data_IF_092093740874
#
_entry.id   IF_092093740874
#
_cell.length_a   1.000
_cell.length_b   1.000
_cell.length_c   1.000
_cell.angle_alpha   90.00
_cell.angle_beta   90.00
_cell.angle_gamma   90.00
#
_symmetry.space_group_name_H-M   'P 1'
#
loop_
_entity.id
_entity.type
_entity.pdbx_description
1 polymer ?
#
# COMPACT_ATOMS: atom_id res chain seq x y z
N UNK A 1 4.36 -30.01 -23.49
CA UNK A 1 4.34 -28.75 -23.17
C UNK A 1 4.35 -28.52 -22.02
N UNK A 2 5.28 -27.94 -21.73
CA UNK A 2 6.02 -26.82 -20.33
C UNK A 2 4.96 -26.58 -19.33
N UNK A 3 4.97 -26.56 -18.28
CA UNK A 3 3.86 -26.23 -17.37
C UNK A 3 4.19 -24.60 -17.07
N UNK A 4 5.21 -24.03 -17.86
CA UNK A 4 5.76 -22.98 -17.90
C UNK A 4 4.92 -21.86 -18.77
N UNK A 5 4.36 -22.25 -19.95
CA UNK A 5 3.80 -21.92 -20.96
C UNK A 5 2.35 -21.52 -20.44
N UNK A 6 1.51 -22.21 -19.96
CA UNK A 6 0.31 -21.91 -18.84
C UNK A 6 -0.22 -21.00 -18.52
N UNK A 7 1.11 -20.25 -17.64
CA UNK A 7 0.65 -19.22 -17.10
C UNK A 7 1.41 -17.93 -17.82
N UNK A 8 1.92 -17.72 -18.40
CA UNK A 8 2.28 -16.72 -19.42
C UNK A 8 0.88 -16.17 -20.54
N UNK A 9 0.05 -17.13 -21.18
CA UNK A 9 -0.84 -16.94 -21.86
C UNK A 9 -1.64 -16.30 -21.32
N UNK A 10 -2.21 -16.89 -20.08
CA UNK A 10 -3.15 -16.21 -18.67
C UNK A 10 -3.13 -15.25 -18.34
N UNK A 11 -1.60 -14.53 -18.19
CA UNK A 11 -1.35 -13.46 -17.46
C UNK A 11 -1.30 -12.25 -18.31
N UNK A 12 -1.00 -12.37 -19.74
CA UNK A 12 -1.07 -11.56 -21.16
C UNK A 12 -2.82 -11.34 -21.30
N UNK A 13 -3.65 -12.16 -21.49
CA UNK A 13 -4.91 -12.05 -21.66
C UNK A 13 -5.41 -10.90 -20.80
N UNK A 14 -5.05 -11.53 -19.45
CA UNK A 14 -5.06 -10.50 -18.21
C UNK A 14 -4.93 -9.25 -18.26
N UNK A 15 -3.42 -8.76 -18.67
CA UNK A 15 -2.69 -7.44 -18.92
C UNK A 15 -3.71 -6.95 -20.17
N UNK A 16 -4.38 -7.67 -21.15
CA UNK A 16 -4.94 -6.75 -22.22
C UNK A 16 -6.03 -6.60 -21.91
N UNK A 17 -6.62 -7.29 -20.79
CA UNK A 17 -8.16 -6.47 -20.42
C UNK A 17 -8.00 -4.89 -19.53
N UNK A 18 -6.79 -5.16 -19.09
CA UNK A 18 -6.77 -3.68 -18.36
C UNK A 18 -6.11 -2.53 -19.10
N UNK A 19 -6.03 -2.56 -20.71
CA UNK A 19 -5.46 -1.76 -21.12
C UNK A 19 -6.80 -0.86 -21.74
N UNK A 20 -6.41 0.44 -21.59
CA UNK A 20 -7.27 1.84 -21.68
C UNK A 20 -8.16 1.43 -20.57
N UNK A 21 -8.19 1.08 -19.33
CA UNK A 21 -9.04 0.87 -17.89
C UNK A 21 -8.18 1.22 -17.02
N UNK A 22 -8.83 2.04 -15.58
CA UNK A 22 -7.89 1.79 -14.28
C UNK A 22 -8.60 1.07 -13.58
N UNK A 23 -7.35 0.31 -12.91
CA UNK A 23 -7.93 -0.90 -11.99
C UNK A 23 -8.22 -0.43 -10.50
N UNK A 24 -9.39 -0.53 -10.06
CA UNK A 24 -9.59 0.21 -8.19
C UNK A 24 -9.99 -0.79 -7.63
N UNK A 25 -10.10 -1.08 -6.04
CA UNK A 25 -10.28 -2.33 -5.60
C UNK A 25 -11.51 -2.75 -5.65
N UNK A 26 -12.36 -2.18 -6.41
CA UNK A 26 -13.53 -2.58 -6.80
C UNK A 26 -14.08 -3.01 -8.14
N UNK A 27 -12.98 -2.84 -9.14
CA UNK A 27 -12.83 -3.28 -10.25
C UNK A 27 -12.43 -2.35 -11.33
N UNK A 28 -12.77 -2.60 -11.97
CA UNK A 28 -11.72 -1.95 -13.79
C UNK A 28 -13.29 -0.77 -13.77
N UNK A 29 -12.10 0.66 -14.07
CA UNK A 29 -13.16 1.70 -14.45
C UNK A 29 -12.71 2.37 -16.18
N UNK A 30 -13.30 3.28 -16.18
CA UNK A 30 -13.52 4.01 -17.73
C UNK A 30 -12.50 5.17 -16.90
N UNK A 31 -11.34 5.64 -17.69
CA UNK A 31 -10.35 7.02 -17.17
C UNK A 31 -11.37 7.96 -17.11
N UNK A 32 -12.57 8.19 -17.63
CA UNK A 32 -13.37 9.15 -17.46
C UNK A 32 -14.20 9.72 -16.02
N UNK A 33 -14.48 7.90 -15.58
CA UNK A 33 -14.84 8.08 -14.25
C UNK A 33 -13.72 8.72 -13.01
N UNK A 34 -12.51 8.74 -13.35
CA UNK A 34 -11.58 9.04 -12.38
C UNK A 34 -12.25 10.46 -11.73
N UNK A 35 -12.67 11.58 -12.76
CA UNK A 35 -12.90 12.38 -12.39
C UNK A 35 -11.73 13.68 -11.29
N UNK A 36 -12.29 14.18 -10.35
CA UNK A 36 -11.34 14.73 -8.93
C UNK A 36 -10.78 13.91 -8.44
N UNK A 37 -9.25 13.75 -8.53
CA UNK A 37 -8.53 12.70 -7.75
C UNK A 37 -7.34 12.85 -6.46
N UNK A 38 -7.42 12.55 -5.77
CA UNK A 38 -5.95 12.37 -5.05
C UNK A 38 -5.23 11.32 -5.41
N UNK A 39 -4.13 11.96 -5.55
CA UNK A 39 -2.93 11.01 -6.18
C UNK A 39 -1.68 10.31 -5.71
N UNK A 40 -2.20 10.47 -3.84
CA UNK A 40 -1.20 10.20 -3.53
C UNK A 40 -1.57 10.32 -1.50
N UNK A 41 -2.50 9.20 -1.05
CA UNK A 41 -2.92 9.61 0.02
C UNK A 41 -2.77 8.08 0.93
N UNK A 42 -3.24 8.15 1.73
CA UNK A 42 -3.28 6.76 3.21
C UNK A 42 -4.37 6.37 3.77
N UNK A 43 -5.56 5.20 3.09
CA UNK A 43 -6.80 5.28 4.00
C UNK A 43 -6.25 4.87 5.06
N UNK A 44 -5.81 3.52 5.00
CA UNK A 44 -5.45 2.44 6.38
C UNK A 44 -3.77 3.11 6.44
N UNK A 45 -3.27 2.72 7.43
CA UNK A 45 -1.68 3.06 7.22
C UNK A 45 -0.85 2.36 8.87
N UNK A 46 0.02 2.11 8.84
CA UNK A 46 0.60 2.35 10.44
C UNK A 46 2.35 1.80 9.69
N UNK A 47 2.95 3.00 10.46
CA UNK A 47 3.97 3.46 10.49
C UNK A 47 5.11 3.43 11.77
N UNK A 48 4.31 3.05 12.74
CA UNK A 48 5.14 2.83 14.19
C UNK A 48 6.07 2.20 14.28
N UNK A 49 6.30 1.07 13.37
CA UNK A 49 7.57 0.19 12.92
C UNK A 49 8.89 1.15 12.82
N UNK A 50 8.76 1.97 11.94
CA UNK A 50 9.61 3.03 11.97
C UNK A 50 10.17 3.89 12.90
N UNK A 51 9.59 3.96 14.16
CA UNK A 51 10.20 4.98 14.80
C UNK A 51 10.34 3.87 16.11
N UNK A 52 11.86 3.60 16.92
CA UNK A 52 12.03 2.77 17.72
C UNK A 52 11.09 3.71 19.15
N UNK A 53 10.53 2.88 19.89
CA UNK A 53 10.08 3.24 21.29
C UNK A 53 11.06 4.37 22.11
N UNK A 54 10.93 5.04 22.81
CA UNK A 54 11.32 6.48 23.00
C UNK A 54 12.51 5.33 24.60
N UNK A 55 14.04 5.61 24.77
CA UNK A 55 14.58 4.81 25.64
C UNK A 55 14.27 4.87 27.25
N UNK A 56 13.71 6.16 27.75
CA UNK A 56 13.00 6.64 28.70
C UNK A 56 11.59 5.92 29.45
N UNK A 57 11.23 6.16 30.48
CA UNK A 57 9.52 5.14 31.09
C UNK A 57 8.62 6.71 30.84
N UNK A 58 9.21 7.82 30.77
CA UNK A 58 8.21 8.80 30.86
C UNK A 58 8.09 8.97 29.51
N UNK A 59 9.36 8.90 28.52
CA UNK A 59 9.14 9.23 27.17
C UNK A 59 7.77 7.98 26.66
N UNK A 60 7.75 6.48 27.03
CA UNK A 60 7.00 5.76 26.83
C UNK A 60 5.88 6.49 26.73
N UNK A 61 5.44 6.37 28.35
CA UNK A 61 4.45 6.77 29.01
C UNK A 61 3.43 8.05 27.98
N UNK A 62 4.53 8.77 27.00
CA UNK A 62 3.85 10.05 26.63
C UNK A 62 3.55 9.27 24.96
N UNK A 63 4.52 8.46 24.87
CA UNK A 63 4.27 7.80 23.79
C UNK A 63 3.09 7.13 23.46
N UNK A 64 2.70 6.64 24.27
CA UNK A 64 1.95 5.21 24.04
C UNK A 64 -0.10 6.15 24.34
N UNK A 65 -0.01 7.47 24.74
CA UNK A 65 -1.18 8.53 24.88
C UNK A 65 -1.84 8.42 23.85
N UNK A 66 -2.75 8.46 23.32
CA UNK A 66 -4.05 8.81 22.39
C UNK A 66 -4.25 9.91 21.89
N UNK A 67 -4.11 10.20 20.66
CA UNK A 67 -4.65 11.26 20.09
C UNK A 67 -5.43 12.35 20.99
N UNK A 68 -4.65 13.95 20.82
CA UNK A 68 -5.69 14.57 22.03
C UNK A 68 -4.85 16.46 21.57
N UNK A 69 -5.80 17.14 21.99
CA UNK A 69 -5.11 18.35 21.18
C UNK A 69 -3.98 19.53 22.25
N UNK A 70 -3.80 18.57 22.90
CA UNK A 70 -2.19 18.94 23.74
C UNK A 70 -1.30 17.87 23.23
N UNK A 71 -1.57 16.40 23.22
CA UNK A 71 -0.72 15.45 22.47
C UNK A 71 -0.29 16.00 20.80
N UNK A 72 -1.15 16.68 19.62
CA UNK A 72 -1.37 16.86 18.56
C UNK A 72 0.03 17.79 19.05
N UNK A 73 -0.08 19.60 19.64
CA UNK A 73 0.73 20.67 19.64
C UNK A 73 1.98 19.86 19.87
N UNK A 74 2.12 18.59 20.64
CA UNK A 74 3.75 18.19 20.60
C UNK A 74 4.57 17.45 20.09
N UNK A 75 3.27 16.42 18.77
CA UNK A 75 3.67 16.14 17.78
C UNK A 75 4.04 16.79 16.65
N UNK A 76 3.48 17.95 16.83
CA UNK A 76 3.87 18.89 15.65
C UNK A 76 5.17 19.45 15.61
N UNK A 77 5.62 19.16 16.83
CA UNK A 77 7.58 19.98 16.74
C UNK A 77 8.39 18.75 17.32
N UNK A 78 7.96 17.29 17.31
CA UNK A 78 8.98 16.13 17.93
C UNK A 78 7.73 14.94 17.29
N UNK A 79 8.03 14.72 15.92
CA UNK A 79 7.56 13.62 15.02
C UNK A 79 7.93 12.28 15.75
N UNK A 80 8.56 11.83 16.46
CA UNK A 80 9.36 10.96 17.15
C UNK A 80 8.26 10.41 18.20
N UNK A 81 6.98 11.36 18.69
CA UNK A 81 6.12 10.80 19.23
C UNK A 81 4.99 10.34 19.40
N UNK A 82 4.20 9.16 19.45
CA UNK A 82 2.90 8.68 19.64
C UNK A 82 2.93 7.14 18.80
N UNK A 83 2.17 6.37 18.83
CA UNK A 83 2.20 5.36 18.38
C UNK A 83 0.71 5.84 17.68
N UNK A 84 -0.13 6.59 17.88
CA UNK A 84 -1.55 6.90 17.57
C UNK A 84 -1.65 7.97 16.47
N UNK A 85 -0.03 8.47 16.07
CA UNK A 85 -0.18 9.51 15.29
C UNK A 85 0.27 9.14 14.24
N UNK A 86 1.06 7.73 13.98
CA UNK A 86 1.31 7.14 12.78
C UNK A 86 0.75 5.91 12.41
N UNK A 87 -0.73 5.36 12.75
CA UNK A 87 -1.52 4.71 12.66
C UNK A 87 -2.76 5.13 12.19
N UNK A 88 -3.23 4.93 10.77
CA UNK A 88 -4.57 4.71 10.66
C UNK A 88 -5.08 3.60 10.40
N UNK A 89 -6.06 3.05 11.37
CA UNK A 89 -6.47 1.20 11.58
C UNK A 89 -7.97 1.83 11.54
N UNK A 90 -9.01 2.71 11.33
CA UNK A 90 -10.23 2.69 11.49
C UNK A 90 -11.35 2.63 10.16
N UNK A 91 -11.20 1.61 9.49
CA UNK A 91 -12.43 1.62 8.29
C UNK A 91 -13.56 2.54 8.65
N UNK A 92 -14.36 2.87 9.86
CA UNK A 92 -15.21 4.12 9.54
C UNK A 92 -14.89 5.32 9.93
N UNK A 93 -13.73 5.53 10.29
CA UNK A 93 -12.76 7.23 10.29
C UNK A 93 -12.40 7.51 8.73
N UNK A 94 -11.99 6.07 8.27
CA UNK A 94 -11.70 6.24 6.56
C UNK A 94 -12.80 6.90 5.86
N UNK A 95 -14.13 6.07 5.81
CA UNK A 95 -15.27 6.17 4.89
C UNK A 95 -15.96 7.36 5.46
N UNK A 96 -15.91 7.85 6.66
CA UNK A 96 -16.17 9.50 7.07
C UNK A 96 -15.63 10.84 6.30
N UNK A 97 -14.10 10.26 6.50
CA UNK A 97 -13.30 10.94 5.59
C UNK A 97 -13.51 11.25 3.84
N UNK A 98 -13.68 10.20 3.53
CA UNK A 98 -14.05 10.05 2.18
C UNK A 98 -14.96 10.37 1.82
N UNK A 99 -16.19 10.21 2.93
CA UNK A 99 -17.70 10.98 2.84
C UNK A 99 -18.00 12.35 2.57
N UNK A 100 -16.71 13.60 3.53
CA UNK A 100 -16.51 14.55 3.39
C UNK A 100 -15.91 14.88 1.81
N UNK A 101 -14.52 14.49 1.52
CA UNK A 101 -13.88 14.42 0.14
C UNK A 101 -14.63 14.35 -1.15
N UNK A 102 -15.94 13.53 -0.93
CA UNK A 102 -17.19 12.81 -1.87
C UNK A 102 -18.12 14.64 -1.69
N UNK A 103 -18.44 14.92 -0.50
CA UNK A 103 -18.95 15.66 -0.22
C UNK A 103 -18.90 16.90 -1.45
N UNK A 104 -17.68 17.40 -1.21
CA UNK A 104 -16.63 18.88 -1.80
C UNK A 104 -16.28 18.15 -3.39
N UNK A 105 -16.65 17.18 -4.13
CA UNK A 105 -16.89 16.99 -5.48
C UNK A 105 -15.45 16.27 -5.50
N UNK A 106 -15.01 15.52 -4.83
CA UNK A 106 -13.58 14.39 -4.93
C UNK A 106 -14.61 13.27 -5.43
N UNK A 107 -13.94 12.52 -6.48
CA UNK A 107 -14.25 11.09 -7.16
C UNK A 107 -13.46 9.71 -6.70
N UNK A 108 -12.36 9.94 -6.97
CA UNK A 108 -11.09 8.95 -7.08
C UNK A 108 -10.20 9.16 -5.84
N UNK A 109 -9.61 8.41 -5.24
CA UNK A 109 -8.33 9.02 -4.50
C UNK A 109 -6.93 7.41 -4.92
N UNK A 110 -5.85 8.06 -4.87
CA UNK A 110 -4.78 6.58 -4.98
C UNK A 110 -4.18 6.50 -3.56
N UNK A 111 -4.37 5.25 -2.90
CA UNK A 111 -3.90 4.84 -1.59
C UNK A 111 -2.68 3.74 -1.38
N UNK A 112 -1.34 4.51 -1.80
CA UNK A 112 -0.15 4.24 -1.64
C UNK A 112 0.35 3.26 -0.72
N UNK A 113 -0.56 3.10 -0.11
CA UNK A 113 -0.08 2.15 1.40
C UNK A 113 0.31 0.69 0.99
N UNK A 114 1.53 0.17 1.04
CA UNK A 114 2.26 -1.31 0.67
C UNK A 114 2.29 -1.65 1.88
N UNK A 115 1.86 -3.17 0.88
CA UNK A 115 2.07 -4.55 2.50
C UNK A 115 3.13 -4.05 3.48
N UNK A 116 4.88 -3.58 3.43
CA UNK A 116 5.33 -3.28 4.32
C UNK A 116 4.60 -2.27 5.51
N UNK A 117 4.20 -1.83 5.01
CA UNK A 117 3.60 -0.48 5.74
C UNK A 117 1.82 -0.35 6.28
N UNK A 118 1.51 -2.08 6.08
CA UNK A 118 0.25 -2.03 6.67
C UNK A 118 -0.92 -2.16 5.66
N UNK A 119 -1.15 -2.22 4.48
CA UNK A 119 -2.08 -2.30 3.41
C UNK A 119 -3.24 -3.26 3.46
N UNK A 120 -4.61 -2.71 3.93
CA UNK A 120 -5.52 -3.37 4.23
C UNK A 120 -6.55 -3.42 2.38
N UNK A 121 -6.32 -4.53 1.87
CA UNK A 121 -6.61 -4.63 0.70
C UNK A 121 -8.44 -5.16 0.49
N UNK A 122 -8.65 -5.80 1.95
CA UNK A 122 -10.39 -5.90 1.91
C UNK A 122 -11.21 -4.30 2.93
N UNK A 123 -10.29 -4.05 3.60
CA UNK A 123 -10.58 -2.35 4.20
C UNK A 123 -11.07 -1.38 3.08
N UNK A 124 -9.92 -1.36 2.39
CA UNK A 124 -10.13 -0.37 0.99
C UNK A 124 -10.91 -0.63 0.32
N UNK A 125 -11.22 -1.81 -0.08
CA UNK A 125 -12.74 -2.16 -1.10
C UNK A 125 -13.93 -1.73 -0.04
N UNK A 126 -13.96 -1.90 1.31
CA UNK A 126 -14.61 -1.89 2.00
C UNK A 126 -15.34 -0.43 1.96
N UNK A 127 -14.50 0.51 2.10
CA UNK A 127 -13.84 2.10 2.28
C UNK A 127 -14.70 2.57 1.01
N UNK A 128 -13.89 1.63 -0.20
CA UNK A 128 -14.17 2.26 -1.76
C UNK A 128 -16.02 2.28 -1.82
N UNK A 129 -16.40 1.32 -1.49
CA UNK A 129 -17.69 0.75 -1.37
C UNK A 129 -18.87 1.29 -0.55
N UNK A 130 -18.52 1.78 0.67
CA UNK A 130 -19.03 2.33 1.35
C UNK A 130 -19.23 4.17 1.14
N UNK A 131 -18.46 4.51 0.90
CA UNK A 131 -18.12 6.20 0.76
C UNK A 131 -18.53 6.35 -0.78
N UNK A 132 -18.00 4.95 -1.82
CA UNK A 132 -18.52 5.68 -3.21
C UNK A 132 -17.48 6.26 -4.05
N UNK A 133 -16.79 5.99 -3.52
CA UNK A 133 -14.98 6.68 -3.95
C UNK A 133 -14.32 6.06 -4.83
N UNK A 134 -13.70 5.98 -5.75
CA UNK A 134 -12.83 4.97 -6.32
C UNK A 134 -11.94 5.20 -6.11
N UNK A 135 -10.87 3.80 -5.14
CA UNK A 135 -9.75 3.57 -4.28
C UNK A 135 -9.32 2.69 -5.64
N UNK A 136 -8.04 3.84 -5.92
CA UNK A 136 -7.00 2.62 -6.82
C UNK A 136 -5.26 2.52 -5.59
N UNK A 137 -5.09 1.35 -5.65
CA UNK A 137 -4.30 0.69 -4.62
C UNK A 137 -3.29 0.25 -4.77
N UNK A 138 -2.05 0.64 -4.36
CA UNK A 138 -0.44 0.51 -4.53
C UNK A 138 -0.06 -0.54 -4.51
N UNK A 139 0.87 -1.09 -4.87
CA UNK A 139 1.76 -2.53 -4.83
C UNK A 139 2.99 -2.25 -4.98
N UNK A 140 4.31 -2.71 -4.31
CA UNK A 140 5.62 -2.93 -3.96
C UNK A 140 5.95 -2.93 -2.84
N UNK A 141 7.06 -2.48 -2.38
CA UNK A 141 7.55 -1.97 -1.00
C UNK A 141 8.39 -1.01 -0.60
N UNK A 142 7.97 -0.54 0.19
CA UNK A 142 8.66 0.99 0.94
C UNK A 142 10.15 0.97 0.96
N UNK A 143 10.68 1.95 2.39
CA UNK A 143 12.01 1.67 2.45
C UNK A 143 12.52 0.60 3.27
N UNK A 144 13.65 0.31 3.53
CA UNK A 144 14.46 -0.76 3.82
C UNK A 144 14.01 -1.32 5.10
N UNK A 145 13.76 -0.38 5.92
CA UNK A 145 13.86 -0.36 7.38
C UNK A 145 12.18 -1.46 7.63
N UNK A 146 11.26 -1.30 6.41
CA UNK A 146 9.76 -1.70 6.79
C UNK A 146 9.92 -3.12 5.74
N UNK A 147 10.88 -3.62 5.05
CA UNK A 147 10.85 -4.26 4.61
C UNK A 147 10.99 -5.99 5.26
N UNK A 148 9.99 -6.91 5.00
CA UNK A 148 9.94 -8.11 5.12
C UNK A 148 11.29 -8.98 5.35
N UNK A 149 11.34 -9.80 6.49
CA UNK A 149 12.97 -10.43 6.27
C UNK A 149 13.16 -11.26 4.99
N UNK A 150 11.73 -11.65 4.77
CA UNK A 150 12.14 -12.65 3.61
C UNK A 150 12.71 -11.71 2.05
N UNK A 151 12.51 -10.59 2.10
CA UNK A 151 12.81 -10.05 0.62
C UNK A 151 14.59 -9.87 0.17
N UNK A 152 15.35 -9.97 1.64
CA UNK A 152 16.85 -10.19 1.54
C UNK A 152 17.02 -11.32 0.44
N UNK A 153 16.37 -12.52 0.11
CA UNK A 153 16.84 -13.57 -0.19
C UNK A 153 15.96 -13.46 -1.51
N UNK A 154 15.42 -12.92 -2.12
CA UNK A 154 14.29 -12.65 -3.31
C UNK A 154 15.04 -11.83 -4.16
N UNK A 155 15.25 -12.12 -5.27
CA UNK A 155 15.60 -11.88 -6.66
C UNK A 155 14.80 -11.15 -7.10
N UNK A 156 15.62 -10.06 -8.37
CA UNK A 156 14.39 -9.03 -8.62
C UNK A 156 13.60 -9.52 -9.70
N UNK A 157 13.06 -10.93 -10.11
CA UNK A 157 12.39 -11.53 -10.67
C UNK A 157 11.36 -12.60 -10.22
N UNK A 158 11.92 -12.33 -8.69
CA UNK A 158 10.69 -13.05 -7.36
C UNK A 158 9.92 -11.42 -6.95
N UNK A 159 10.86 -10.69 -6.96
CA UNK A 159 9.86 -9.61 -6.71
C UNK A 159 8.66 -8.92 -8.02
N UNK A 160 9.67 -8.56 -8.97
CA UNK A 160 8.62 -8.60 -10.03
C UNK A 160 7.44 -9.34 -10.47
N UNK A 161 7.10 -10.67 -9.93
CA UNK A 161 6.38 -11.47 -9.80
C UNK A 161 5.00 -11.46 -8.85
N UNK A 162 6.15 -11.03 -7.70
CA UNK A 162 5.16 -10.88 -6.62
C UNK A 162 4.04 -9.43 -6.84
N UNK A 163 4.63 -8.11 -7.74
CA UNK A 163 3.85 -7.31 -7.84
C UNK A 163 3.18 -7.63 -9.05
N UNK A 164 3.43 -7.90 -9.91
CA UNK A 164 2.53 -8.26 -11.09
C UNK A 164 1.29 -9.45 -10.66
N UNK A 165 1.66 -10.09 -9.76
CA UNK A 165 0.61 -11.02 -8.68
C UNK A 165 -0.82 -10.25 -7.98
N UNK A 166 -0.22 -9.48 -7.62
CA UNK A 166 -0.72 -8.14 -6.90
C UNK A 166 -2.01 -7.22 -7.83
N UNK A 167 -1.04 -7.19 -9.51
CA UNK A 167 -2.11 -6.46 -9.84
C UNK A 167 -3.16 -7.90 -10.56
N UNK A 168 -2.89 -8.75 -11.27
CA UNK A 168 -3.22 -9.78 -11.97
C UNK A 168 -4.07 -10.48 -11.47
N UNK A 169 -4.14 -11.03 -9.87
CA UNK A 169 -4.45 -12.12 -9.42
C UNK A 169 -5.38 -11.19 -8.08
N UNK A 170 -4.45 -10.57 -7.09
CA UNK A 170 -5.04 -9.35 -6.60
C UNK A 170 -4.15 -9.67 -4.76
N UNK A 171 -3.80 -8.67 -4.24
CA UNK A 171 -2.81 -8.73 -3.42
C UNK A 171 -3.41 -9.82 -2.11
N UNK A 172 -2.60 -10.55 -1.60
CA UNK A 172 -2.42 -10.84 -0.42
C UNK A 172 -3.25 -9.64 0.92
N UNK A 173 -3.55 -10.46 1.96
CA UNK A 173 -3.91 -9.42 3.21
C UNK A 173 -3.64 -10.26 4.04
N UNK A 174 -2.16 -9.30 5.22
CA UNK A 174 -1.65 -10.06 5.94
C UNK A 174 -3.07 -10.62 7.38
N UNK A 175 -2.33 -11.72 7.70
CA UNK A 175 -3.08 -12.41 8.82
C UNK A 175 -2.17 -11.95 9.88
N UNK A 176 -2.92 -11.23 11.34
CA UNK A 176 -2.56 -10.66 12.36
C UNK A 176 -1.04 -10.76 13.02
N UNK A 177 -0.01 -9.82 12.82
CA UNK A 177 1.61 -10.00 13.28
C UNK A 177 1.49 -8.76 14.08
N UNK A 178 0.48 -7.87 14.43
CA UNK A 178 0.66 -6.82 15.50
C UNK A 178 1.08 -6.74 16.72
N UNK A 179 0.81 -8.76 17.18
CA UNK A 179 1.02 -8.69 18.66
C UNK A 179 2.13 -9.38 19.20
N UNK A 180 2.92 -9.97 17.57
CA UNK A 180 4.03 -10.82 18.36
C UNK A 180 5.71 -10.67 17.66
N UNK A 181 5.93 -8.96 16.91
CA UNK A 181 7.39 -8.71 16.59
C UNK A 181 7.95 -10.03 15.23
N UNK A 182 6.69 -10.51 14.88
CA UNK A 182 7.20 -11.80 13.94
C UNK A 182 6.88 -11.24 12.41
N UNK A 183 7.66 -10.82 11.84
CA UNK A 183 7.56 -10.23 10.34
C UNK A 183 6.13 -10.54 9.72
N UNK A 184 5.87 -9.89 8.66
CA UNK A 184 4.61 -10.09 8.21
C UNK A 184 4.42 -11.22 7.16
N UNK A 185 3.63 -11.95 7.54
CA UNK A 185 3.06 -13.38 6.99
C UNK A 185 1.81 -13.09 5.68
N UNK A 186 2.54 -13.09 4.57
CA UNK A 186 1.60 -13.77 3.67
C UNK A 186 1.04 -14.51 3.35
N UNK A 187 -0.89 -14.57 3.68
CA UNK A 187 -1.02 -15.53 3.78
C UNK A 187 -2.20 -16.13 2.52
N UNK A 188 -3.05 -14.95 2.34
CA UNK A 188 -4.08 -15.27 1.51
C UNK A 188 -4.48 -14.17 0.56
N UNK A 189 -4.22 -14.81 -0.91
CA UNK A 189 -4.84 -13.91 -1.73
C UNK A 189 -6.56 -13.31 -1.81
N UNK A 190 -6.67 -12.06 -1.61
CA UNK A 190 -7.92 -11.42 -1.42
C UNK A 190 -8.93 -11.18 -2.50
N UNK A 191 -7.84 -11.62 -3.93
CA UNK A 191 -9.32 -11.03 -5.38
C UNK A 191 -8.78 -9.51 -5.23
N UNK A 192 -8.64 -8.40 -4.31
CA UNK A 192 -8.40 -7.37 -4.39
C UNK A 192 -7.53 -6.80 -5.42
N UNK A 193 -7.32 -6.13 -6.91
CA UNK A 193 -6.27 -6.11 -7.10
C UNK A 193 -5.60 -4.21 -6.86
N UNK A 194 -4.20 -4.30 -7.04
CA UNK A 194 -3.86 -3.06 -7.20
C UNK A 194 -3.90 -2.65 -8.61
N UNK A 195 -3.71 -1.49 -8.62
CA UNK A 195 -3.87 -0.27 -9.62
C UNK A 195 -2.92 0.52 -10.39
N UNK A 196 -1.79 0.86 -9.31
CA UNK A 196 -0.37 0.70 -9.50
C UNK A 196 1.04 0.61 -8.82
N UNK A 197 1.72 0.53 -9.38
CA UNK A 197 2.81 0.44 -8.36
C UNK A 197 3.77 1.83 -7.68
N UNK A 198 3.90 1.43 -6.74
CA UNK A 198 4.25 2.80 -5.34
C UNK A 198 3.37 2.45 -4.17
N UNK A 199 3.78 3.42 -2.98
CA UNK A 199 4.54 4.20 -3.57
C UNK A 199 6.28 3.45 -3.03
N UNK A 200 7.35 3.77 -4.00
CA UNK A 200 8.50 3.12 -3.47
C UNK A 200 9.44 3.82 -2.79
N UNK A 201 9.32 3.79 -1.31
CA UNK A 201 10.67 4.67 -0.78
C UNK A 201 12.05 4.06 -1.31
N UNK A 202 12.97 5.27 -1.12
CA UNK A 202 14.28 5.07 -0.68
C UNK A 202 14.79 5.29 0.07
N UNK A 203 15.81 4.79 1.15
CA UNK A 203 17.35 4.85 2.01
C UNK A 203 17.91 6.24 1.45
N UNK A 204 18.36 6.86 2.11
CA UNK A 204 19.77 7.33 1.92
C UNK A 204 20.86 7.17 2.80
N UNK A 205 21.83 6.61 2.40
CA UNK A 205 22.42 5.78 1.31
C UNK A 205 21.14 4.59 1.01
N UNK A 206 21.24 4.49 -0.85
CA UNK A 206 20.05 3.28 -0.89
C UNK A 206 20.61 2.23 -0.85
N UNK A 207 19.36 1.41 -0.11
CA UNK A 207 19.84 -0.13 0.42
C UNK A 207 19.73 -0.82 -0.98
N UNK A 208 20.72 -2.09 -1.12
CA UNK A 208 20.80 -3.03 -1.86
C UNK A 208 19.10 -3.99 -2.34
N UNK A 209 18.77 -4.26 -1.53
CA UNK A 209 17.38 -4.63 -1.53
C UNK A 209 16.16 -3.24 -1.90
N UNK A 210 16.00 -2.21 -1.63
CA UNK A 210 15.38 -1.26 -2.55
C UNK A 210 15.84 -0.88 -3.97
N UNK A 211 17.27 -1.52 -4.42
CA UNK A 211 17.26 -1.45 -6.08
C UNK A 211 16.82 -2.88 -6.69
N UNK A 212 16.77 -3.81 -5.75
CA UNK A 212 15.95 -4.83 -5.73
C UNK A 212 14.37 -4.53 -6.91
N UNK A 213 13.72 -3.42 -5.55
CA UNK A 213 12.51 -3.53 -5.36
C UNK A 213 12.27 -2.08 -6.56
N UNK A 214 13.06 -1.34 -7.01
CA UNK A 214 13.23 -0.26 -8.72
C UNK A 214 12.97 -1.08 -9.39
N UNK A 215 13.24 -2.04 -9.60
CA UNK A 215 13.09 -3.03 -11.18
C UNK A 215 11.46 -2.56 -11.49
N UNK A 216 11.78 -2.10 -12.49
CA UNK A 216 10.69 -1.46 -13.52
C UNK A 216 10.54 -2.98 -14.25
N UNK A 217 9.06 -3.40 -13.27
CA UNK A 217 7.81 -4.48 -14.56
C UNK A 217 7.82 -4.12 -15.79
N UNK A 218 8.36 -5.04 -17.11
CA UNK A 218 7.98 -4.73 -18.28
C UNK A 218 6.44 -5.21 -18.39
N UNK A 219 5.51 -4.49 -18.95
CA UNK A 219 4.70 -5.30 -19.34
C UNK A 219 4.70 -5.90 -20.42
N UNK A 220 3.75 -6.63 -21.10
CA UNK A 220 3.98 -7.56 -22.24
C UNK A 220 4.49 -7.19 -23.43
N UNK A 221 4.81 -5.65 -23.90
CA UNK A 221 5.12 -4.85 -25.04
C UNK A 221 6.53 -3.81 -24.42
N UNK A 222 6.71 -4.50 -23.58
CA UNK A 222 8.35 -3.65 -23.01
C UNK A 222 7.96 -2.60 -22.43
N UNK A 223 6.64 -1.73 -22.53
CA UNK A 223 6.39 -0.73 -21.72
C UNK A 223 6.03 -0.60 -20.24
N UNK A 224 6.73 0.24 -19.55
CA UNK A 224 6.74 0.56 -18.21
C UNK A 224 5.28 0.42 -17.86
N UNK A 225 5.19 0.01 -16.81
CA UNK A 225 3.67 0.21 -16.01
C UNK A 225 4.03 1.10 -14.80
N UNK A 226 3.46 1.89 -14.80
CA UNK A 226 3.28 3.37 -13.60
C UNK A 226 4.00 3.18 -12.93
N UNK A 227 4.70 3.86 -12.32
CA UNK A 227 5.76 3.79 -11.20
C UNK A 227 6.05 5.11 -10.54
N UNK A 228 4.95 5.19 -9.36
CA UNK A 228 4.88 6.66 -8.45
C UNK A 228 6.59 6.30 -7.75
N UNK A 229 7.24 7.49 -7.67
CA UNK A 229 8.14 7.66 -6.92
C UNK A 229 8.37 8.51 -5.53
N UNK A 230 7.98 8.64 -4.51
CA UNK A 230 8.44 9.87 -3.77
C UNK A 230 9.67 9.98 -3.88
#
# INVERSE_FOLDING_TARGET
MRQEDIGQDGDQRLLAGLTGKIQTVTGLIDPEMLGVCLTHEHLLIDLSDLLPPPNTATARAFYARPVSAEAAAYCRNYSEFGTAHHALDSVETAVEELGLFKQYGGQAMVDLTLASIYRDPVGLQRISRAAGVHVVMGCGFYVAATHPPALSDWNEQQIAAMIVADIVEGAAAEEESRSTGKGVVYRKNTGVRAGVIGEIGCSSPLHDDERKGCVRPRGPNGKPVLVFSS
#
